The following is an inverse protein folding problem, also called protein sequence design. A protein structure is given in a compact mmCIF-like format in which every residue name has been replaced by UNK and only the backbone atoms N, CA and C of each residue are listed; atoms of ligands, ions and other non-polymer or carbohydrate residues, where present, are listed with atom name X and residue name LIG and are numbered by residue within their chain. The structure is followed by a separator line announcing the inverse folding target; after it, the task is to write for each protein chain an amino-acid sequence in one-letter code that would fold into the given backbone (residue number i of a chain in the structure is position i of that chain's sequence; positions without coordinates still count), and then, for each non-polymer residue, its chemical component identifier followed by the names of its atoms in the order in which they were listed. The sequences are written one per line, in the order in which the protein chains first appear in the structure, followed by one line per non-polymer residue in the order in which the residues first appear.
data_IF_909197042948
#
_entry.id   IF_909197042948
#
_cell.length_a   1.000
_cell.length_b   1.000
_cell.length_c   1.000
_cell.angle_alpha   90.00
_cell.angle_beta   90.00
_cell.angle_gamma   90.00
#
_symmetry.space_group_name_H-M   'P 1'
#
loop_
_entity.id
_entity.type
_entity.pdbx_description
1 polymer ?
#
# COMPACT_ATOMS: atom_id res chain seq x y z
N UNK A 1 12.30 -17.30 -5.52
CA UNK A 1 11.38 -16.17 -6.50
C UNK A 1 12.70 -15.40 -7.22
N UNK A 2 12.45 -15.30 -8.67
CA UNK A 2 13.12 -14.15 -9.48
C UNK A 2 13.52 -12.66 -8.74
N UNK A 3 15.01 -12.63 -9.28
CA UNK A 3 15.42 -11.25 -8.62
C UNK A 3 15.53 -10.55 -9.93
N UNK A 4 15.38 -9.23 -9.74
CA UNK A 4 15.92 -8.02 -10.86
C UNK A 4 17.13 -7.86 -10.26
N UNK A 5 17.80 -6.91 -11.30
CA UNK A 5 19.21 -6.56 -11.35
C UNK A 5 19.10 -5.37 -10.04
N UNK A 6 18.29 -5.03 -9.66
CA UNK A 6 18.14 -4.01 -8.43
C UNK A 6 17.20 -4.41 -7.26
N UNK A 7 17.23 -5.60 -7.24
CA UNK A 7 16.86 -6.80 -5.71
C UNK A 7 15.42 -6.58 -5.56
N UNK A 8 14.89 -6.54 -6.58
CA UNK A 8 13.13 -6.21 -6.33
C UNK A 8 12.83 -7.43 -6.59
N UNK A 9 11.72 -8.41 -5.80
CA UNK A 9 11.41 -9.80 -5.56
C UNK A 9 9.80 -9.39 -6.01
N UNK A 10 8.81 -8.69 -5.79
CA UNK A 10 7.57 -8.33 -6.07
C UNK A 10 7.20 -7.31 -6.48
N UNK A 11 5.85 -7.03 -6.80
CA UNK A 11 4.81 -6.44 -7.38
C UNK A 11 3.99 -6.14 -6.42
N UNK A 12 3.36 -4.63 -5.82
CA UNK A 12 2.23 -4.63 -5.18
C UNK A 12 1.64 -3.80 -6.32
N UNK A 13 0.26 -4.42 -6.56
CA UNK A 13 -0.63 -3.71 -7.82
C UNK A 13 -1.51 -3.51 -7.29
N UNK A 14 -1.96 -2.10 -7.67
CA UNK A 14 -3.64 -1.76 -7.26
C UNK A 14 -4.34 -1.87 -8.53
N UNK A 15 -5.47 -2.07 -8.51
CA UNK A 15 -6.38 -1.63 -9.42
C UNK A 15 -7.98 -1.23 -8.68
N UNK A 16 -7.67 -0.12 -9.52
CA UNK A 16 -9.30 1.03 -9.48
C UNK A 16 -10.31 0.13 -10.82
N UNK A 17 -10.89 -1.00 -10.01
CA UNK A 17 -12.06 -1.34 -10.77
C UNK A 17 -13.08 -0.45 -11.75
N UNK A 18 -13.55 0.30 -10.81
CA UNK A 18 -14.53 1.28 -11.75
C UNK A 18 -13.85 2.22 -12.78
N UNK A 19 -12.62 2.70 -12.67
CA UNK A 19 -12.23 3.30 -14.11
C UNK A 19 -11.46 2.17 -14.53
N UNK A 20 -11.21 1.26 -15.09
CA UNK A 20 -10.55 0.52 -15.01
C UNK A 20 -8.67 0.92 -15.31
N UNK A 21 -8.04 1.53 -13.87
CA UNK A 21 -6.82 1.64 -14.01
C UNK A 21 -5.93 1.38 -12.81
N UNK A 22 -4.94 0.77 -13.21
CA UNK A 22 -3.74 0.42 -12.75
C UNK A 22 -2.17 1.22 -12.44
N UNK A 23 -1.95 0.79 -10.68
CA UNK A 23 -0.57 1.36 -10.40
C UNK A 23 0.04 0.28 -9.76
N UNK A 24 1.00 0.41 -10.05
CA UNK A 24 1.97 -0.55 -9.44
C UNK A 24 3.50 -0.18 -8.61
N UNK A 25 3.91 -0.70 -7.58
CA UNK A 25 5.02 -0.31 -7.03
C UNK A 25 6.39 -1.45 -6.87
N UNK A 26 7.00 -1.86 -7.38
CA UNK A 26 8.01 -2.98 -6.92
C UNK A 26 8.73 -2.95 -5.62
N UNK A 27 8.59 -4.29 -4.65
CA UNK A 27 9.03 -4.07 -3.72
C UNK A 27 9.86 -4.94 -3.63
N UNK A 28 10.88 -4.92 -2.12
CA UNK A 28 12.35 -6.05 -2.34
C UNK A 28 12.02 -6.99 -1.25
N UNK A 29 11.21 -6.68 -0.57
CA UNK A 29 10.09 -8.02 0.24
C UNK A 29 8.49 -7.57 0.39
N UNK A 30 7.74 -8.33 1.24
CA UNK A 30 6.32 -8.07 1.38
C UNK A 30 6.31 -7.50 2.55
N UNK A 31 7.61 -7.34 3.67
CA UNK A 31 6.75 -6.85 5.07
C UNK A 31 5.67 -5.92 4.96
N UNK A 32 4.93 -6.16 6.16
CA UNK A 32 3.87 -5.25 6.27
C UNK A 32 4.10 -3.82 6.22
N UNK A 33 5.45 -3.36 6.38
CA UNK A 33 5.60 -1.65 6.50
C UNK A 33 6.16 -1.27 4.94
N UNK A 34 6.89 -2.25 4.58
CA UNK A 34 7.17 -1.97 2.54
C UNK A 34 5.32 -1.91 2.04
N UNK A 35 4.78 -2.95 2.19
CA UNK A 35 3.56 -2.78 1.49
C UNK A 35 2.43 -1.44 1.92
N UNK A 36 2.84 -0.86 2.94
CA UNK A 36 1.89 -0.08 3.50
C UNK A 36 2.83 1.43 2.92
N UNK A 37 4.05 1.50 2.91
CA UNK A 37 5.04 2.44 2.00
C UNK A 37 4.67 2.36 0.62
N UNK A 38 4.08 1.27 0.08
CA UNK A 38 3.83 0.62 -1.51
C UNK A 38 3.00 1.60 -1.57
N UNK A 39 1.86 1.39 -0.96
CA UNK A 39 0.22 1.81 -0.69
C UNK A 39 0.37 3.55 -1.16
N UNK A 40 1.07 4.18 0.27
CA UNK A 40 1.03 5.72 0.14
C UNK A 40 1.84 6.20 -1.28
N UNK A 41 3.09 5.11 -1.62
CA UNK A 41 3.95 6.13 -2.94
C UNK A 41 2.50 5.50 -4.11
N UNK A 42 2.09 4.64 -4.38
CA UNK A 42 1.26 4.52 -5.30
C UNK A 42 0.06 5.69 -5.38
N UNK A 43 -0.76 5.79 -4.53
CA UNK A 43 -1.97 6.85 -4.32
C UNK A 43 -1.21 8.33 -4.55
N UNK A 44 -0.21 8.57 -3.77
CA UNK A 44 0.31 10.03 -3.94
C UNK A 44 1.18 9.92 -5.72
N UNK A 45 0.75 9.41 -6.21
CA UNK A 45 1.22 9.74 -7.47
C UNK A 45 -0.16 10.30 -8.89
N UNK A 46 -1.37 9.87 -7.91
CA UNK A 46 -2.40 10.50 -8.36
C UNK A 46 -2.67 10.21 -9.30
N UNK A 47 -2.42 9.06 -9.95
CA UNK A 47 -2.78 8.27 -11.33
C UNK A 47 -4.30 7.53 -10.81
N UNK A 48 -4.26 6.72 -9.85
CA UNK A 48 -5.36 5.73 -9.07
C UNK A 48 -6.13 7.01 -8.16
N UNK A 49 -7.04 6.52 -8.07
CA UNK A 49 -7.90 7.53 -6.78
C UNK A 49 -8.19 6.55 -6.04
N UNK A 50 -7.89 6.81 -4.36
CA UNK A 50 -8.17 5.95 -3.21
C UNK A 50 -9.57 5.85 -3.12
N UNK A 51 -9.60 4.37 -3.13
CA UNK A 51 -10.95 3.85 -2.67
C UNK A 51 -11.49 4.50 -1.61
N UNK A 52 -12.89 5.04 -1.86
CA UNK A 52 -13.52 5.52 -0.73
C UNK A 52 -14.67 4.32 0.01
N UNK A 53 -15.14 3.15 -0.46
CA UNK A 53 -15.68 2.19 0.03
C UNK A 53 -14.97 0.85 0.52
N UNK A 54 -14.15 0.57 -0.44
CA UNK A 54 -13.82 -0.97 -0.44
C UNK A 54 -12.62 -1.16 -0.53
N UNK A 55 -11.58 -1.85 -0.05
CA UNK A 55 -10.25 -1.84 -0.02
C UNK A 55 -10.06 -3.53 -0.36
N UNK A 56 -9.77 -4.56 -0.72
CA UNK A 56 -9.61 -5.97 -1.09
C UNK A 56 -8.53 -6.41 -1.46
N UNK A 57 -8.03 -7.35 -0.30
CA UNK A 57 -6.94 -7.71 -0.32
C UNK A 57 -6.77 -9.35 -0.31
N UNK A 58 -6.02 -10.03 -0.55
CA UNK A 58 -5.92 -11.16 -0.04
C UNK A 58 -5.84 -11.46 1.48
N UNK A 59 -5.97 -12.86 2.24
CA UNK A 59 -5.91 -13.42 3.88
C UNK A 59 -4.18 -12.94 4.07
N UNK A 60 -3.16 -12.80 3.67
CA UNK A 60 -1.93 -12.86 3.45
C UNK A 60 -1.91 -11.69 4.37
N UNK A 61 -0.71 -12.02 5.44
CA UNK A 61 0.02 -11.15 7.14
C UNK A 61 0.56 -10.18 6.42
N UNK A 62 1.00 -9.66 4.62
CA UNK A 62 1.41 -8.30 4.59
C UNK A 62 0.41 -7.16 4.76
N UNK A 63 -0.74 -7.85 4.74
CA UNK A 63 -2.07 -7.25 4.68
C UNK A 63 -2.39 -6.74 5.52
N UNK A 64 -2.21 -7.33 6.96
CA UNK A 64 -3.17 -7.34 7.92
C UNK A 64 -1.95 -6.93 9.10
N UNK A 65 -2.51 -6.24 10.15
CA UNK A 65 -1.83 -6.16 11.48
C UNK A 65 -3.03 -7.06 12.27
N UNK A 66 -2.02 -7.28 13.77
CA UNK A 66 -3.75 -8.40 14.36
C UNK A 66 -4.74 -6.85 15.09
N UNK A 67 -4.79 -6.12 14.47
CA UNK A 67 -5.78 -4.89 14.79
C UNK A 67 -6.58 -4.53 13.30
N UNK A 68 -5.89 -4.29 12.56
CA UNK A 68 -5.98 -3.30 11.39
C UNK A 68 -5.51 -3.77 10.35
N UNK A 69 -5.98 -3.58 9.09
CA UNK A 69 -5.65 -3.62 7.86
C UNK A 69 -4.89 -2.46 7.16
N UNK A 70 -3.46 -2.83 6.62
CA UNK A 70 -2.20 -1.61 6.14
C UNK A 70 -3.10 -0.46 4.97
N UNK A 71 -4.35 -1.38 4.17
CA UNK A 71 -4.79 -0.79 3.56
C UNK A 71 -5.27 0.02 3.23
N UNK A 72 -6.21 -0.27 5.10
CA UNK A 72 -6.94 1.10 5.36
C UNK A 72 -6.61 2.27 5.90
N UNK A 73 -4.89 2.13 6.72
CA UNK A 73 -4.18 2.61 7.06
C UNK A 73 -3.42 3.63 6.05
N UNK A 74 -3.35 3.07 4.98
CA UNK A 74 -3.22 3.97 3.41
C UNK A 74 -3.84 4.66 3.08
N UNK A 75 -5.07 4.15 3.41
CA UNK A 75 -5.97 5.31 2.69
C UNK A 75 -6.19 6.61 3.84
N UNK A 76 -6.50 6.00 5.11
CA UNK A 76 -6.45 7.26 6.29
C UNK A 76 -5.35 7.89 6.20
N UNK A 77 -4.20 7.54 5.99
CA UNK A 77 -2.48 8.50 5.51
C UNK A 77 -2.27 9.10 4.41
N UNK A 78 -3.69 9.36 3.51
CA UNK A 78 -3.82 10.03 2.12
C UNK A 78 -4.45 11.14 2.55
N UNK A 79 -6.04 10.96 3.14
CA UNK A 79 -6.87 11.70 3.54
C UNK A 79 -6.31 12.81 4.62
N UNK A 80 -5.16 12.56 5.56
CA UNK A 80 -5.29 13.13 7.09
C UNK A 80 -4.50 13.78 6.24
N UNK A 81 -3.72 15.29 6.83
CA UNK A 81 -3.07 15.72 5.93
C UNK A 81 -1.81 15.39 7.57
N UNK A 82 -1.04 14.77 7.35
CA UNK A 82 0.37 13.84 8.11
C UNK A 82 0.45 15.19 9.59
N UNK A 83 -0.49 14.35 10.44
CA UNK A 83 0.25 15.46 12.03
C UNK A 83 1.17 14.31 12.56
N UNK A 84 2.41 15.08 13.15
CA UNK A 84 3.82 14.05 13.05
C UNK A 84 3.50 13.11 14.26
N UNK A 85 2.93 12.77 14.86
CA UNK A 85 2.35 11.99 16.05
C UNK A 85 2.36 10.86 16.40
N UNK A 86 2.90 10.13 15.13
CA UNK A 86 2.43 8.53 14.70
C UNK A 86 3.86 8.48 14.71
N UNK A 87 4.88 8.82 14.40
CA UNK A 87 6.21 8.36 14.24
C UNK A 87 7.33 8.06 15.35
N UNK A 88 6.41 8.74 16.74
CA UNK A 88 7.42 8.84 17.60
C UNK A 88 6.98 7.46 18.46
N UNK A 89 6.08 6.25 18.33
CA UNK A 89 6.02 5.55 19.48
C UNK A 89 6.36 3.99 18.41
N UNK A 90 7.89 3.84 18.66
CA UNK A 90 8.24 3.05 18.63
C UNK A 90 9.71 3.01 19.33
#
# INVERSE_FOLDING_TARGET
MPVDPKGFHYFLVVVEVARKRVDAKPLKNKTANRVLNGFVKIYRRNRIKPPIYRLETDSESEFTNDQQSYAERAIQAIQEPFSNEWWHRS
#
